data_IF_658723381105
#
_entry.id   IF_658723381105
#
_cell.length_a   1.000
_cell.length_b   1.000
_cell.length_c   1.000
_cell.angle_alpha   90.00
_cell.angle_beta   90.00
_cell.angle_gamma   90.00
#
_symmetry.space_group_name_H-M   'P 1'
#
loop_
_entity.id
_entity.type
_entity.pdbx_description
1 polymer ?
#
# COMPACT_ATOMS: atom_id res chain seq x y z
N UNK A 1 -8.37 -36.59 13.44
CA UNK A 1 -7.58 -36.91 12.28
C UNK A 1 -6.01 -37.03 12.04
N UNK A 2 -5.61 -37.85 12.82
CA UNK A 2 -4.20 -37.26 12.95
C UNK A 2 -3.13 -38.21 12.08
N UNK A 3 -3.58 -39.09 11.57
CA UNK A 3 -2.97 -40.72 11.27
C UNK A 3 -2.27 -40.59 10.09
N UNK A 4 -2.58 -39.05 8.74
CA UNK A 4 -2.05 -39.35 7.80
C UNK A 4 -0.81 -38.60 7.78
N UNK A 5 -0.70 -37.53 8.18
CA UNK A 5 0.47 -36.71 8.73
C UNK A 5 1.63 -37.36 9.33
N UNK A 6 1.58 -37.62 10.72
CA UNK A 6 2.63 -38.33 11.06
C UNK A 6 3.49 -39.25 10.34
N UNK A 7 2.61 -40.42 9.25
CA UNK A 7 3.17 -41.53 8.78
C UNK A 7 4.07 -41.06 7.47
N UNK A 8 3.91 -39.59 7.00
CA UNK A 8 4.78 -39.54 5.85
C UNK A 8 5.90 -38.31 6.39
N UNK A 9 5.98 -37.65 7.34
CA UNK A 9 6.54 -37.04 8.27
C UNK A 9 7.46 -38.17 8.75
N UNK A 10 7.42 -38.87 9.00
CA UNK A 10 8.36 -40.01 10.06
C UNK A 10 9.07 -40.47 9.26
N UNK A 11 8.87 -41.64 8.12
CA UNK A 11 9.16 -41.69 7.15
C UNK A 11 10.96 -40.63 7.07
N UNK A 12 10.37 -39.57 6.54
CA UNK A 12 11.47 -38.23 6.53
C UNK A 12 12.16 -37.79 7.85
N UNK A 13 12.31 -38.41 8.88
CA UNK A 13 12.25 -37.89 10.05
C UNK A 13 12.67 -36.42 10.56
N UNK A 14 11.29 -36.05 9.91
CA UNK A 14 10.82 -35.01 10.39
C UNK A 14 9.79 -34.29 11.68
N UNK A 15 10.11 -33.20 11.74
CA UNK A 15 8.97 -33.08 13.44
C UNK A 15 8.00 -32.00 13.10
N UNK A 16 6.93 -32.52 12.95
CA UNK A 16 5.20 -31.24 12.81
C UNK A 16 5.70 -30.44 14.32
N UNK A 17 5.66 -29.07 13.26
CA UNK A 17 5.09 -28.02 14.32
C UNK A 17 3.46 -27.81 14.99
N UNK A 18 3.43 -28.72 15.56
CA UNK A 18 1.69 -28.52 16.21
C UNK A 18 1.50 -26.67 16.24
N UNK A 19 2.15 -26.05 17.09
CA UNK A 19 1.37 -24.86 17.08
C UNK A 19 1.41 -24.03 15.58
N UNK A 20 1.84 -24.36 14.68
CA UNK A 20 1.53 -23.91 13.14
C UNK A 20 0.35 -24.79 12.56
N UNK A 21 0.19 -26.11 12.55
CA UNK A 21 -0.53 -27.21 11.95
C UNK A 21 -1.79 -27.14 12.62
N UNK A 22 -2.68 -27.18 12.03
CA UNK A 22 -4.26 -27.44 12.73
C UNK A 22 -5.26 -27.55 11.35
N UNK A 23 -5.95 -28.90 11.72
CA UNK A 23 -7.33 -29.23 11.16
C UNK A 23 -8.38 -28.06 11.11
N UNK A 24 -8.54 -27.35 10.63
CA UNK A 24 -9.83 -25.99 11.54
C UNK A 24 -10.88 -25.28 9.88
N UNK A 25 -11.46 -24.56 9.93
CA UNK A 25 -11.42 -23.97 8.59
C UNK A 25 -10.54 -23.18 8.11
N UNK A 26 -10.63 -22.99 6.99
CA UNK A 26 -9.84 -22.42 5.75
C UNK A 26 -9.98 -20.63 5.98
N UNK A 27 -11.20 -20.11 6.39
CA UNK A 27 -12.09 -18.86 6.29
C UNK A 27 -11.02 -18.51 8.02
N UNK A 28 -10.17 -17.50 7.76
CA UNK A 28 -9.68 -16.42 8.85
C UNK A 28 -8.27 -17.22 9.34
N UNK A 29 -7.03 -18.09 8.40
CA UNK A 29 -6.27 -18.79 8.33
C UNK A 29 -5.20 -17.77 7.58
N UNK A 30 -4.17 -17.64 7.60
CA UNK A 30 -3.14 -17.36 6.23
C UNK A 30 -2.28 -18.29 5.93
N UNK A 31 -1.87 -18.41 4.54
CA UNK A 31 -1.65 -19.42 3.95
C UNK A 31 -0.55 -18.38 2.50
N UNK A 32 0.88 -18.78 2.90
CA UNK A 32 1.40 -17.49 1.89
C UNK A 32 1.22 -16.53 1.98
N UNK A 33 0.88 -15.36 3.07
CA UNK A 33 0.38 -14.25 2.92
C UNK A 33 -1.02 -13.52 2.62
N UNK A 34 -1.55 -14.71 1.69
CA UNK A 34 -3.20 -14.47 1.76
C UNK A 34 -4.27 -15.09 2.72
N UNK A 35 -5.23 -14.38 2.48
CA UNK A 35 -6.31 -15.17 3.45
C UNK A 35 -7.80 -15.58 2.76
N UNK A 36 -7.88 -16.13 3.06
CA UNK A 36 -9.74 -16.74 2.32
C UNK A 36 -10.37 -16.49 3.20
N UNK A 37 -11.23 -15.89 2.36
CA UNK A 37 -13.10 -15.16 2.71
C UNK A 37 -14.14 -15.73 1.93
N UNK A 38 -15.11 -15.83 2.41
CA UNK A 38 -16.35 -16.25 1.86
C UNK A 38 -17.26 -14.82 1.36
N UNK A 39 -17.17 -14.83 0.22
CA UNK A 39 -18.56 -14.13 -0.02
C UNK A 39 -19.73 -14.52 -0.15
N UNK A 40 -20.44 -12.93 0.19
CA UNK A 40 -21.94 -13.47 -0.56
C UNK A 40 -22.24 -14.26 -1.60
N UNK A 41 -22.63 -15.02 -0.99
CA UNK A 41 -22.91 -16.15 -2.51
C UNK A 41 -22.02 -17.21 -2.35
N UNK A 42 -21.19 -17.82 -1.10
CA UNK A 42 -20.25 -18.99 -0.87
C UNK A 42 -19.62 -18.67 -2.09
N UNK A 43 -18.76 -17.81 -3.26
CA UNK A 43 -17.42 -17.94 -3.65
C UNK A 43 -16.84 -17.27 -2.75
N UNK A 44 -15.17 -18.43 -3.15
CA UNK A 44 -14.52 -18.28 -1.86
C UNK A 44 -13.73 -17.62 -2.64
N UNK A 45 -12.97 -15.90 -2.32
CA UNK A 45 -11.89 -15.23 -2.89
C UNK A 45 -11.09 -15.29 -1.70
N UNK A 46 -9.85 -14.77 -2.59
CA UNK A 46 -8.57 -14.31 -1.54
C UNK A 46 -8.19 -12.98 -1.85
N UNK A 47 -7.90 -12.73 -0.26
CA UNK A 47 -7.56 -11.70 0.08
C UNK A 47 -6.30 -11.59 0.47
N UNK A 48 -5.62 -10.30 0.99
CA UNK A 48 -4.25 -10.49 1.14
C UNK A 48 -4.48 -10.36 2.72
N UNK A 49 -3.68 -10.74 3.61
CA UNK A 49 -3.53 -11.09 5.18
C UNK A 49 -3.63 -10.02 5.98
N UNK A 50 -3.77 -9.94 6.91
CA UNK A 50 -3.45 -8.54 7.47
C UNK A 50 -2.11 -8.20 8.06
N UNK A 51 -1.40 -9.97 8.12
CA UNK A 51 0.32 -9.59 8.24
C UNK A 51 0.96 -9.23 7.49
N UNK A 52 0.54 -9.24 6.07
CA UNK A 52 1.15 -9.31 5.03
C UNK A 52 1.00 -7.36 4.91
N UNK A 53 -0.69 -7.10 4.96
CA UNK A 53 -0.66 -5.66 4.81
C UNK A 53 0.01 -4.57 5.99
N UNK A 54 0.48 -5.41 7.24
CA UNK A 54 1.38 -4.71 8.25
C UNK A 54 2.39 -4.70 7.77
N UNK A 55 3.15 -5.69 7.21
CA UNK A 55 4.43 -5.72 6.67
C UNK A 55 4.52 -4.85 5.47
N UNK A 56 3.69 -4.82 4.68
CA UNK A 56 4.03 -3.67 3.42
C UNK A 56 3.68 -2.20 4.12
N UNK A 57 2.90 -2.10 4.82
CA UNK A 57 2.54 -0.83 5.33
C UNK A 57 4.07 -0.34 5.81
N UNK A 58 4.59 -0.96 6.77
CA UNK A 58 5.49 -1.48 7.69
C UNK A 58 6.83 -0.64 6.60
N UNK A 59 7.03 -1.54 5.47
CA UNK A 59 8.21 -1.08 4.52
C UNK A 59 7.59 -0.17 3.77
N UNK A 60 6.74 0.03 3.35
CA UNK A 60 6.81 1.84 2.88
C UNK A 60 6.79 2.87 3.84
N UNK A 61 7.01 2.17 5.20
CA UNK A 61 7.21 3.61 6.61
C UNK A 61 8.64 3.98 6.41
N UNK A 62 9.42 2.88 6.41
CA UNK A 62 10.77 2.75 6.34
C UNK A 62 10.99 3.54 4.63
N UNK A 63 11.23 3.57 3.84
CA UNK A 63 11.18 3.57 2.74
C UNK A 63 11.03 5.51 2.16
N UNK A 64 9.69 5.68 2.83
CA UNK A 64 9.24 7.07 2.77
C UNK A 64 9.80 7.70 4.64
N UNK A 65 10.83 7.26 4.79
CA UNK A 65 10.89 8.16 6.17
C UNK A 65 11.19 9.32 5.67
N UNK A 66 11.34 10.27 6.80
CA UNK A 66 11.09 11.62 7.21
C UNK A 66 12.27 11.86 6.89
N UNK A 67 13.48 11.32 7.68
CA UNK A 67 14.86 11.73 8.09
C UNK A 67 15.51 10.99 7.01
N UNK A 68 15.54 10.58 6.11
CA UNK A 68 16.10 10.06 4.88
C UNK A 68 17.30 10.58 4.28
N UNK A 69 17.47 11.75 3.90
CA UNK A 69 18.53 12.44 3.37
C UNK A 69 18.18 12.42 1.66
N UNK A 70 17.24 11.43 1.11
CA UNK A 70 16.91 11.10 0.17
C UNK A 70 16.17 11.97 -0.96
N UNK A 71 16.15 12.14 -2.35
CA UNK A 71 15.63 13.16 -2.74
C UNK A 71 14.38 12.47 -2.90
N UNK A 72 13.25 13.03 -3.08
CA UNK A 72 11.85 12.99 -4.10
C UNK A 72 12.01 11.55 -5.03
N UNK A 73 12.84 12.01 -6.10
CA UNK A 73 13.07 11.03 -7.10
C UNK A 73 13.59 10.03 -6.81
N UNK A 74 14.21 9.34 -5.82
CA UNK A 74 14.95 8.53 -5.27
C UNK A 74 13.89 7.79 -4.94
N UNK A 75 13.26 8.55 -3.95
CA UNK A 75 12.41 8.02 -2.67
C UNK A 75 11.27 7.43 -3.51
N UNK A 76 10.65 7.98 -4.83
CA UNK A 76 9.52 7.48 -6.06
C UNK A 76 10.20 6.15 -6.55
N UNK A 77 11.56 5.99 -7.21
CA UNK A 77 12.14 5.07 -7.92
C UNK A 77 12.44 3.77 -6.42
N UNK A 78 12.47 3.77 -5.65
CA UNK A 78 12.34 2.78 -4.85
C UNK A 78 10.92 2.11 -4.55
N UNK A 79 9.71 3.00 -3.91
CA UNK A 79 8.72 2.80 -3.69
C UNK A 79 7.67 1.97 -5.18
N UNK A 80 8.65 2.55 -6.47
CA UNK A 80 7.75 1.93 -7.53
C UNK A 80 8.39 0.89 -7.83
N UNK A 81 9.86 0.40 -7.49
CA UNK A 81 10.44 -0.98 -7.67
C UNK A 81 9.56 -2.06 -6.58
N UNK A 82 9.43 -1.82 -5.23
CA UNK A 82 9.03 -2.59 -4.40
C UNK A 82 7.45 -2.69 -4.52
N UNK A 83 6.73 -1.57 -5.23
CA UNK A 83 5.12 -1.33 -5.65
C UNK A 83 4.46 -2.81 -6.53
N UNK A 84 6.01 -2.76 -7.54
CA UNK A 84 5.57 -3.79 -8.68
C UNK A 84 6.12 -5.02 -8.19
N UNK A 85 7.27 -5.47 -7.42
CA UNK A 85 7.15 -6.48 -6.71
C UNK A 85 6.22 -7.14 -6.19
N UNK A 86 5.29 -6.46 -5.22
CA UNK A 86 4.45 -6.85 -4.10
C UNK A 86 3.38 -7.02 -5.24
N UNK A 87 2.86 -5.73 -6.20
CA UNK A 87 1.88 -6.31 -7.30
C UNK A 87 1.72 -7.63 -7.89
N UNK A 88 2.53 -7.97 -8.14
CA UNK A 88 3.58 -9.22 -8.69
C UNK A 88 2.86 -10.61 -8.24
N UNK A 89 3.47 -10.18 -6.85
CA UNK A 89 2.61 -11.63 -6.04
C UNK A 89 1.77 -11.60 -5.37
N UNK A 90 0.74 -10.66 -4.87
CA UNK A 90 -0.50 -10.53 -4.89
C UNK A 90 -1.78 -10.38 -6.18
N UNK A 91 -0.94 -10.29 -7.02
CA UNK A 91 -1.68 -10.40 -8.14
C UNK A 91 -3.63 -11.17 -8.47
N UNK A 92 -3.34 -12.41 -7.76
CA UNK A 92 -4.54 -13.15 -7.63
C UNK A 92 -5.47 -12.67 -5.96
N UNK A 93 -5.38 -11.52 -5.81
CA UNK A 93 -5.71 -11.22 -4.72
C UNK A 93 -7.04 -10.14 -4.89
N UNK A 94 -8.27 -10.08 -4.95
CA UNK A 94 -9.61 -10.09 -5.36
C UNK A 94 -10.13 -9.17 -4.28
N UNK A 95 -9.53 -8.07 -4.03
CA UNK A 95 -9.14 -6.98 -2.91
C UNK A 95 -9.44 -5.33 -3.55
N UNK A 96 -10.32 -5.08 -4.61
CA UNK A 96 -10.08 -3.65 -4.72
C UNK A 96 -9.98 -2.53 -4.11
N UNK A 97 -11.03 -2.69 -2.88
CA UNK A 97 -10.92 -1.78 -1.72
C UNK A 97 -9.69 -1.58 -0.94
N UNK A 98 -9.18 -2.51 -0.63
CA UNK A 98 -7.55 -2.48 -0.18
C UNK A 98 -6.29 -1.87 -0.91
N UNK A 99 -6.85 -2.29 -1.84
CA UNK A 99 -5.52 -1.35 -3.18
C UNK A 99 -5.97 0.27 -3.50
N UNK A 100 -7.27 0.70 -3.71
CA UNK A 100 -7.67 1.89 -3.40
C UNK A 100 -7.20 2.58 -1.90
N UNK A 101 -7.26 1.88 -1.07
CA UNK A 101 -6.99 2.52 0.29
C UNK A 101 -5.86 2.80 0.45
N UNK A 102 -4.59 1.40 0.30
CA UNK A 102 -3.28 1.50 -0.09
C UNK A 102 -2.36 2.49 0.04
N UNK A 103 -3.16 3.18 -2.11
CA UNK A 103 -2.37 4.03 -2.98
C UNK A 103 -2.90 5.30 -2.65
N UNK A 104 -4.49 5.56 -1.93
CA UNK A 104 -4.28 6.79 -1.11
C UNK A 104 -3.24 7.37 0.21
N UNK A 105 -3.28 6.33 0.34
CA UNK A 105 -2.77 6.07 2.12
C UNK A 105 -0.59 6.74 1.23
N UNK A 106 -0.48 6.15 0.47
CA UNK A 106 0.96 6.08 -0.05
C UNK A 106 0.71 7.45 -0.75
N UNK A 107 0.20 8.29 -1.46
CA UNK A 107 -0.13 9.49 -2.05
C UNK A 107 0.31 10.60 -1.13
N UNK A 108 -0.91 10.07 0.19
CA UNK A 108 -0.72 10.97 1.34
C UNK A 108 0.77 11.21 2.39
N UNK A 109 1.79 9.81 2.18
CA UNK A 109 2.91 10.06 2.64
C UNK A 109 3.73 10.64 1.66
N UNK A 110 3.98 10.32 0.69
CA UNK A 110 4.60 11.31 -0.68
C UNK A 110 4.56 12.52 -0.46
N UNK A 111 3.47 13.42 -0.22
CA UNK A 111 2.83 14.58 -0.04
C UNK A 111 3.48 14.69 1.42
N UNK A 112 3.01 14.20 2.35
CA UNK A 112 3.84 14.71 3.50
C UNK A 112 5.49 15.17 3.65
N UNK A 113 6.08 14.26 2.62
CA UNK A 113 7.41 14.30 2.35
C UNK A 113 7.93 15.26 1.46
N UNK A 114 7.03 15.90 0.44
CA UNK A 114 7.02 17.30 -0.22
C UNK A 114 7.42 18.44 0.60
N UNK A 115 6.27 18.00 1.47
CA UNK A 115 5.85 19.59 2.58
C UNK A 115 7.37 19.51 2.85
N UNK A 116 7.66 18.44 3.86
CA UNK A 116 8.98 18.15 4.62
C UNK A 116 9.68 18.66 4.17
N UNK A 117 10.14 18.38 2.59
CA UNK A 117 11.67 18.89 1.75
C UNK A 117 12.18 19.92 1.70
N UNK A 118 10.24 21.20 1.49
CA UNK A 118 10.12 22.29 1.13
C UNK A 118 10.26 23.16 3.01
N UNK A 119 10.42 22.59 4.05
CA UNK A 119 10.29 22.74 5.17
C UNK A 119 10.32 23.94 5.96
N UNK A 120 10.10 24.85 5.18
CA UNK A 120 9.79 26.69 5.57
C UNK A 120 8.54 27.04 4.71
N UNK A 121 8.00 27.64 5.56
CA UNK A 121 6.63 28.18 5.28
C UNK A 121 6.96 28.96 4.27
N UNK A 122 7.60 29.82 3.81
CA UNK A 122 8.04 31.00 2.16
C UNK A 122 8.21 29.65 1.50
N UNK A 123 8.75 29.23 1.51
CA UNK A 123 9.36 28.16 0.50
C UNK A 123 7.80 27.07 0.01
N UNK A 124 6.99 26.82 0.64
CA UNK A 124 5.65 25.88 0.76
C UNK A 124 4.83 27.03 -0.32
N UNK A 125 4.40 27.99 0.41
CA UNK A 125 3.48 29.24 -0.47
C UNK A 125 4.30 30.00 -2.05
N UNK A 126 5.44 29.71 -1.78
CA UNK A 126 5.92 30.13 -3.23
C UNK A 126 6.01 28.93 -4.21
N UNK A 127 6.00 27.76 -3.94
CA UNK A 127 5.95 26.27 -4.63
C UNK A 127 4.65 26.41 -4.82
N UNK A 128 3.57 26.20 -3.82
CA UNK A 128 2.34 26.29 -3.62
C UNK A 128 1.75 27.09 -4.90
N UNK A 129 2.20 28.27 -4.87
CA UNK A 129 1.78 29.22 -6.29
C UNK A 129 1.88 28.61 -7.57
N UNK A 130 3.21 28.23 -7.41
CA UNK A 130 4.04 27.79 -8.95
C UNK A 130 3.07 26.82 -9.47
N UNK A 131 2.12 25.66 -8.54
CA UNK A 131 1.75 24.81 -8.96
C UNK A 131 0.00 25.40 -9.15
N UNK A 132 -0.29 26.57 -9.06
CA UNK A 132 -1.65 27.14 -9.31
C UNK A 132 -2.66 26.97 -8.17
N UNK A 133 -2.22 26.79 -6.95
CA UNK A 133 -2.72 26.77 -5.64
C UNK A 133 -3.51 28.03 -5.30
N UNK A 134 -4.66 27.84 -5.29
CA UNK A 134 -4.72 29.67 -4.84
C UNK A 134 -4.25 30.16 -3.65
N UNK A 135 -3.99 31.48 -3.35
CA UNK A 135 -3.34 32.15 -2.25
C UNK A 135 -3.66 31.83 -1.15
N UNK A 136 -4.91 31.64 -0.18
CA UNK A 136 -5.88 31.21 0.23
C UNK A 136 -5.41 29.75 1.25
N UNK A 137 -5.23 28.84 0.26
CA UNK A 137 -4.98 27.34 0.23
C UNK A 137 -3.52 27.13 0.89
N UNK A 138 -2.41 28.22 -0.27
CA UNK A 138 -0.90 27.98 -0.07
C UNK A 138 -0.44 29.15 1.20
N UNK A 139 -1.55 29.98 1.77
CA UNK A 139 -1.50 30.76 2.74
C UNK A 139 -1.55 29.73 4.31
N UNK A 140 -2.77 29.25 4.42
CA UNK A 140 -3.07 27.94 5.08
C UNK A 140 -1.64 27.26 5.75
N UNK A 141 -1.41 26.81 4.40
CA UNK A 141 -0.19 25.54 4.21
C UNK A 141 0.75 26.08 4.69
N UNK A 142 1.30 27.27 4.30
CA UNK A 142 2.44 27.79 4.96
C UNK A 142 2.61 28.15 6.18
N UNK A 143 1.47 28.63 6.93
CA UNK A 143 1.54 29.09 8.05
C UNK A 143 1.46 27.73 9.36
N UNK A 144 0.50 26.94 9.05
CA UNK A 144 1.04 25.39 9.53
C UNK A 144 2.30 24.72 8.53
N UNK A 145 3.23 25.07 8.67
CA UNK A 145 4.50 24.45 7.91
C UNK A 145 5.25 23.39 8.30
N UNK A 146 4.91 23.27 9.62
CA UNK A 146 5.28 22.06 10.88
C UNK A 146 4.31 21.30 10.91
N UNK A 147 3.28 21.22 10.51
CA UNK A 147 2.02 20.62 10.64
C UNK A 147 1.67 19.30 9.17
N UNK A 148 2.39 18.93 8.86
CA UNK A 148 3.24 18.34 7.37
C UNK A 148 1.58 17.14 7.26
N UNK A 149 1.87 16.56 8.01
CA UNK A 149 1.01 15.20 8.11
C UNK A 149 -0.53 15.53 7.86
N UNK A 150 -1.17 16.39 8.59
CA UNK A 150 -2.16 17.05 8.69
C UNK A 150 -2.83 18.34 7.53
N UNK A 151 -1.45 18.83 6.66
CA UNK A 151 -2.05 19.41 5.77
C UNK A 151 -1.66 18.32 4.12
N UNK A 152 -0.94 17.42 4.88
CA UNK A 152 -1.15 15.99 3.27
C UNK A 152 -3.04 15.91 3.09
N UNK A 153 -3.48 16.11 3.89
CA UNK A 153 -5.08 15.92 3.84
C UNK A 153 -5.77 17.46 3.22
N UNK A 154 -5.25 18.32 3.61
CA UNK A 154 -6.11 20.30 3.60
C UNK A 154 -6.20 20.15 2.11
N UNK A 155 -6.62 21.19 1.33
CA UNK A 155 -7.32 22.15 0.47
C UNK A 155 -5.71 21.64 -0.45
N UNK A 156 -4.28 21.46 -0.52
CA UNK A 156 -3.43 20.99 -1.16
C UNK A 156 -3.75 19.27 -1.90
N UNK A 157 -3.98 18.39 -1.11
CA UNK A 157 -4.66 17.34 -1.74
C UNK A 157 -4.38 17.58 -3.35
N UNK A 158 -5.27 18.45 -4.07
CA UNK A 158 -5.50 18.31 -5.54
C UNK A 158 -4.33 19.35 -6.29
N UNK A 159 -3.16 20.19 -5.08
CA UNK A 159 -2.47 20.56 -5.95
C UNK A 159 -1.28 19.66 -5.91
N UNK A 160 -1.01 18.78 -4.90
CA UNK A 160 0.11 18.16 -4.82
C UNK A 160 -0.25 16.78 -5.63
N UNK A 161 -1.68 16.36 -5.89
CA UNK A 161 -1.57 14.99 -6.20
C UNK A 161 -0.93 15.45 -7.80
N UNK A 162 -1.28 16.65 -8.24
CA UNK A 162 -0.95 16.74 -10.13
C UNK A 162 0.73 16.34 -10.18
N UNK A 163 1.54 17.26 -9.01
CA UNK A 163 3.01 16.96 -9.03
C UNK A 163 3.64 15.58 -8.73
N UNK A 164 2.86 14.88 -7.95
CA UNK A 164 3.13 12.96 -7.92
C UNK A 164 2.84 12.29 -9.36
N UNK A 165 1.52 13.23 -10.10
CA UNK A 165 1.23 12.39 -11.34
C UNK A 165 1.87 12.83 -12.30
N UNK A 166 2.93 13.78 -12.38
CA UNK A 166 3.33 14.49 -13.10
C UNK A 166 5.11 14.10 -13.24
N UNK A 167 5.38 13.69 -12.03
CA UNK A 167 6.43 13.28 -11.57
C UNK A 167 6.42 11.50 -11.84
N UNK A 168 5.48 11.08 -12.19
CA UNK A 168 5.34 9.82 -12.21
C UNK A 168 4.21 8.87 -13.44
N UNK A 169 4.83 9.42 -14.64
CA UNK A 169 4.90 8.34 -15.68
C UNK A 169 2.96 7.38 -15.27
N UNK A 170 2.27 7.71 -15.65
CA UNK A 170 0.83 6.84 -15.75
C UNK A 170 1.37 5.42 -15.03
N UNK A 171 1.21 5.66 -13.02
CA UNK A 171 0.85 4.39 -13.06
C UNK A 171 -0.36 3.97 -13.27
N UNK A 172 0.02 3.18 -14.52
CA UNK A 172 -1.34 2.17 -14.81
C UNK A 172 -1.14 0.81 -14.05
N UNK A 173 -1.29 1.14 -12.68
CA UNK A 173 -1.58 0.36 -11.37
C UNK A 173 -2.93 0.59 -11.30
N UNK A 174 -3.42 1.33 -11.56
CA UNK A 174 -5.28 1.72 -10.98
C UNK A 174 -5.65 1.01 -12.24
N UNK A 175 -5.43 1.49 -13.53
CA UNK A 175 -6.25 0.63 -14.31
C UNK A 175 -6.15 -0.15 -14.84
N UNK A 176 -4.89 -0.83 -14.94
CA UNK A 176 -4.96 -2.45 -15.64
C UNK A 176 -5.27 -3.47 -13.87
N UNK A 177 -6.13 -2.82 -12.46
CA UNK A 177 -6.47 -3.47 -11.76
C UNK A 177 -7.63 -3.63 -11.00
N UNK A 178 -8.09 -2.65 -11.87
CA UNK A 178 -10.03 -1.92 -11.85
C UNK A 178 -10.76 -2.99 -12.96
N UNK A 179 -9.84 -3.06 -14.68
CA UNK A 179 -10.49 -3.58 -15.35
C UNK A 179 -10.00 -5.00 -15.44
N UNK A 180 -8.89 -5.84 -14.37
CA UNK A 180 -8.84 -7.01 -14.62
C UNK A 180 -9.28 -7.82 -13.56
N UNK A 181 -9.61 -7.07 -12.33
CA UNK A 181 -9.99 -7.68 -11.09
C UNK A 181 -12.01 -8.15 -11.05
N UNK A 182 -12.21 -7.55 -11.99
CA UNK A 182 -13.83 -7.84 -12.37
C UNK A 182 -14.09 -8.96 -12.94
N UNK A 183 -13.42 -9.95 -13.48
CA UNK A 183 -13.91 -10.68 -14.61
C UNK A 183 -12.74 -12.01 -14.78
N UNK A 184 -12.53 -12.40 -13.54
CA UNK A 184 -11.81 -13.75 -13.22
C UNK A 184 -12.83 -15.04 -12.33
N UNK A 185 -13.56 -15.79 -13.25
CA UNK A 185 -14.72 -16.43 -12.52
C UNK A 185 -13.64 -17.13 -11.46
N UNK A 186 -13.96 -17.67 -10.42
CA UNK A 186 -13.24 -18.75 -9.71
C UNK A 186 -13.58 -20.42 -10.23
N UNK A 187 -12.68 -20.56 -11.24
CA UNK A 187 -12.49 -21.77 -11.62
C UNK A 187 -11.35 -22.38 -10.73
N UNK A 188 -11.44 -23.13 -9.70
CA UNK A 188 -10.92 -24.75 -9.03
C UNK A 188 -10.29 -25.25 -10.43
#
# INVERSE_FOLDING_TARGET
MYWVERRCYSKLRLTINESKSAVTSVFGRKFLGYALWEAKGGDVRRGISAKALGTFKQRIRQLTRRNGGRSISQVVAYLRRYLLGWQGYFKLSQTPRIWRSLDGWIRRRLRALHLKQWRRGKTIYRELMRLGATPRVAQSVAALSRRWWHNSLSGVHHVLTRLIHEADLKTKIADGILLRNQNVPARI
#
